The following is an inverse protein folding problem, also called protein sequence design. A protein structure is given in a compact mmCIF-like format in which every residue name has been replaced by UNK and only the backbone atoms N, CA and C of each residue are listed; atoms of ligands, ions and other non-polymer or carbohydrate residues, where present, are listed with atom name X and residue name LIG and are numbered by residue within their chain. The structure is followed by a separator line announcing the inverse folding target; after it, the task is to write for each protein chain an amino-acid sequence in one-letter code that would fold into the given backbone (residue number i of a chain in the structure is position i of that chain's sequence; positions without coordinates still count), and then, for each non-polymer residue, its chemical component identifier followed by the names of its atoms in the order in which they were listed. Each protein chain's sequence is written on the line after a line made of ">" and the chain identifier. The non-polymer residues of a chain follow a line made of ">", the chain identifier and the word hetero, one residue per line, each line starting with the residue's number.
data_IF_397524036195
#
_entry.id   IF_397524036195
#
_cell.length_a   1.000
_cell.length_b   1.000
_cell.length_c   1.000
_cell.angle_alpha   90.00
_cell.angle_beta   90.00
_cell.angle_gamma   90.00
#
_symmetry.space_group_name_H-M   'P 1'
#
loop_
_entity.id
_entity.type
_entity.pdbx_description
1 polymer ?
#
# COMPACT_ATOMS: atom_id res chain seq x y z
N UNK A 1 15.56 -26.38 -15.60
CA UNK A 1 14.11 -27.22 -14.91
C UNK A 1 13.47 -25.61 -14.51
N UNK A 2 12.06 -26.01 -14.23
CA UNK A 2 11.40 -25.58 -13.36
C UNK A 2 11.89 -25.70 -11.79
N UNK A 3 11.91 -26.54 -11.59
CA UNK A 3 13.05 -27.02 -10.24
C UNK A 3 14.02 -26.03 -9.97
N UNK A 4 14.68 -25.94 -10.83
CA UNK A 4 16.52 -25.49 -10.92
C UNK A 4 16.42 -24.14 -10.56
N UNK A 5 15.22 -23.60 -11.64
CA UNK A 5 14.61 -22.21 -11.69
C UNK A 5 14.61 -21.74 -10.06
N UNK A 6 13.39 -22.52 -9.36
CA UNK A 6 13.01 -22.27 -7.97
C UNK A 6 14.03 -22.09 -6.90
N UNK A 7 15.05 -23.14 -7.23
CA UNK A 7 16.09 -23.40 -6.15
C UNK A 7 17.14 -22.02 -6.71
N UNK A 8 17.63 -21.60 -8.14
CA UNK A 8 18.32 -20.24 -8.06
C UNK A 8 17.41 -18.97 -7.35
N UNK A 9 16.62 -19.16 -7.62
CA UNK A 9 15.80 -17.91 -6.71
C UNK A 9 15.79 -17.96 -5.52
N UNK A 10 15.41 -18.82 -5.01
CA UNK A 10 15.54 -19.20 -3.01
C UNK A 10 16.98 -18.29 -2.69
N UNK A 11 18.62 -19.04 -3.75
CA UNK A 11 19.84 -18.80 -3.34
C UNK A 11 20.07 -17.34 -3.80
N UNK A 12 19.00 -16.45 -4.74
CA UNK A 12 19.37 -15.31 -4.88
C UNK A 12 18.31 -14.33 -3.55
N UNK A 13 17.70 -15.23 -3.08
CA UNK A 13 17.07 -14.30 -1.75
C UNK A 13 17.98 -14.34 -0.65
N UNK A 14 18.34 -15.42 -0.44
CA UNK A 14 19.57 -15.95 0.51
C UNK A 14 20.98 -14.97 0.39
N UNK A 15 21.06 -14.22 -0.77
CA UNK A 15 22.40 -13.60 -0.85
C UNK A 15 21.91 -11.69 -0.86
N UNK A 16 20.62 -11.67 -0.75
CA UNK A 16 19.79 -10.11 -1.09
C UNK A 16 19.52 -9.88 -2.56
N UNK A 17 19.55 -11.12 -3.10
CA UNK A 17 19.48 -10.58 -4.78
C UNK A 17 17.80 -10.46 -5.15
N UNK A 18 16.81 -9.52 -4.59
CA UNK A 18 15.30 -9.52 -4.51
C UNK A 18 14.70 -9.36 -6.18
N UNK A 19 16.09 -8.79 -7.30
CA UNK A 19 15.67 -8.58 -8.28
C UNK A 19 16.09 -10.05 -9.19
N UNK A 20 16.82 -10.42 -8.81
CA UNK A 20 16.90 -11.51 -9.57
C UNK A 20 16.33 -12.83 -9.19
N UNK A 21 15.94 -12.85 -7.91
CA UNK A 21 15.29 -13.73 -7.38
C UNK A 21 13.90 -14.11 -7.95
N UNK A 22 13.42 -12.33 -8.08
CA UNK A 22 11.79 -12.34 -9.29
C UNK A 22 12.05 -12.88 -10.72
N UNK A 23 12.79 -12.60 -11.33
CA UNK A 23 13.02 -13.19 -12.66
C UNK A 23 13.42 -14.64 -12.77
N UNK A 24 14.19 -15.14 -11.85
CA UNK A 24 13.66 -16.55 -11.88
C UNK A 24 12.73 -17.09 -11.77
N UNK A 25 11.80 -16.95 -10.44
CA UNK A 25 10.61 -17.17 -10.10
C UNK A 25 9.67 -17.00 -11.18
N UNK A 26 9.60 -15.95 -11.82
CA UNK A 26 9.11 -15.59 -12.94
C UNK A 26 9.11 -16.80 -14.00
N UNK A 27 10.10 -17.16 -14.10
CA UNK A 27 10.11 -17.82 -15.65
C UNK A 27 9.75 -19.58 -14.59
N UNK A 28 10.20 -19.81 -13.81
CA UNK A 28 9.66 -21.51 -12.60
C UNK A 28 7.99 -20.87 -13.03
N UNK A 29 7.56 -19.80 -12.71
CA UNK A 29 5.83 -19.75 -12.82
C UNK A 29 5.51 -19.73 -14.27
N UNK A 30 6.22 -19.45 -15.16
CA UNK A 30 5.23 -19.59 -16.68
C UNK A 30 5.86 -20.77 -16.78
N UNK A 31 6.76 -21.36 -16.34
CA UNK A 31 6.79 -22.88 -16.73
C UNK A 31 6.45 -23.80 -16.51
N UNK A 32 5.52 -23.50 -14.90
CA UNK A 32 4.84 -24.42 -14.16
C UNK A 32 3.89 -23.42 -13.66
N UNK A 33 2.99 -22.88 -13.69
CA UNK A 33 2.04 -22.28 -13.09
C UNK A 33 1.09 -22.99 -11.78
N UNK A 34 1.39 -23.95 -11.62
CA UNK A 34 0.44 -25.00 -10.88
C UNK A 34 1.37 -25.34 -9.81
N UNK A 35 2.60 -25.47 -10.03
CA UNK A 35 3.22 -25.78 -8.83
C UNK A 35 2.85 -24.88 -7.43
N UNK A 36 2.49 -25.60 -6.19
CA UNK A 36 2.69 -24.57 -5.33
C UNK A 36 3.44 -23.58 -4.28
N UNK A 37 4.88 -24.59 -4.37
CA UNK A 37 5.93 -23.34 -4.21
C UNK A 37 6.67 -22.60 -4.81
N UNK A 38 5.96 -22.79 -6.48
CA UNK A 38 6.52 -21.70 -7.17
C UNK A 38 5.67 -20.72 -6.92
N UNK A 39 4.16 -20.86 -6.96
CA UNK A 39 3.26 -20.17 -6.67
C UNK A 39 3.29 -19.57 -5.70
N UNK A 40 3.87 -19.82 -4.51
CA UNK A 40 3.93 -19.51 -3.61
C UNK A 40 4.74 -18.29 -3.53
N UNK A 41 6.11 -19.08 -3.69
CA UNK A 41 7.31 -17.76 -3.80
C UNK A 41 7.03 -16.59 -4.48
N UNK A 42 6.16 -16.57 -6.05
CA UNK A 42 6.05 -15.96 -6.55
C UNK A 42 5.28 -14.83 -6.45
N UNK A 43 4.33 -15.24 -5.44
CA UNK A 43 3.11 -14.38 -5.15
C UNK A 43 3.96 -13.57 -3.89
N UNK A 44 4.62 -14.20 -3.12
CA UNK A 44 5.68 -13.43 -2.35
C UNK A 44 6.18 -12.58 -2.48
N UNK A 45 7.12 -12.67 -3.75
CA UNK A 45 8.08 -11.75 -4.25
C UNK A 45 7.41 -10.56 -4.87
N UNK A 46 5.91 -10.75 -5.70
CA UNK A 46 4.89 -9.71 -6.37
C UNK A 46 4.61 -8.89 -5.25
N UNK A 47 4.16 -9.53 -4.37
CA UNK A 47 3.91 -8.86 -3.11
C UNK A 47 4.55 -7.48 -2.14
N UNK A 48 6.10 -8.00 -1.74
CA UNK A 48 6.82 -7.50 -1.53
C UNK A 48 7.09 -6.53 -2.77
N UNK A 49 7.16 -6.16 -3.94
CA UNK A 49 6.87 -5.30 -4.98
C UNK A 49 5.91 -4.32 -4.94
N UNK A 50 4.75 -4.94 -4.66
CA UNK A 50 3.33 -4.03 -4.35
C UNK A 50 3.86 -3.12 -3.51
N UNK A 51 4.07 -3.85 -2.00
CA UNK A 51 4.74 -2.96 -0.71
C UNK A 51 5.78 -2.24 -1.11
N UNK A 52 6.49 -2.38 -1.74
CA UNK A 52 7.62 -1.07 -2.05
C UNK A 52 7.20 -0.27 -2.93
N UNK A 53 6.22 -0.46 -4.04
CA UNK A 53 5.85 0.60 -4.51
C UNK A 53 4.84 1.51 -4.03
N UNK A 54 3.25 0.84 -2.79
CA UNK A 54 2.87 1.69 -2.48
C UNK A 54 3.62 2.60 -1.19
N UNK A 55 4.72 2.14 -1.02
CA UNK A 55 5.99 2.90 0.11
C UNK A 55 6.45 4.34 -0.71
N UNK A 56 6.45 4.24 -2.25
CA UNK A 56 7.08 4.93 -3.04
C UNK A 56 6.54 6.03 -3.21
N UNK A 57 4.91 5.41 -3.64
CA UNK A 57 3.86 6.51 -3.96
C UNK A 57 3.60 7.55 -2.47
N UNK A 58 3.04 6.73 -1.78
CA UNK A 58 3.32 7.75 -0.21
C UNK A 58 4.44 8.58 -0.02
N UNK A 59 5.57 8.35 -0.41
CA UNK A 59 6.67 8.87 -0.21
C UNK A 59 6.72 10.27 -1.14
N UNK A 60 6.61 10.11 -2.63
CA UNK A 60 6.37 10.66 -3.81
C UNK A 60 5.16 11.77 -3.37
N UNK A 61 3.80 11.81 -2.87
CA UNK A 61 2.94 12.28 -1.92
C UNK A 61 3.46 13.62 -0.83
N UNK A 62 4.07 12.86 -0.55
CA UNK A 62 4.50 13.68 0.69
C UNK A 62 5.53 14.56 0.42
N UNK A 63 6.88 14.18 -0.47
CA UNK A 63 7.60 15.08 -0.94
C UNK A 63 6.61 16.31 -1.97
N UNK A 64 5.93 15.96 -2.46
CA UNK A 64 5.31 16.93 -3.24
C UNK A 64 4.47 17.90 -2.78
N UNK A 65 4.08 17.57 -2.03
CA UNK A 65 3.32 18.48 -0.19
C UNK A 65 3.97 19.28 -0.02
N UNK A 66 5.26 18.87 0.46
CA UNK A 66 6.35 19.59 0.88
C UNK A 66 7.19 20.87 0.20
N UNK A 67 7.52 20.22 -1.23
CA UNK A 67 7.66 21.17 -2.21
C UNK A 67 6.56 21.95 -2.92
N UNK A 68 5.40 21.74 -2.82
CA UNK A 68 4.05 23.16 -3.41
C UNK A 68 3.77 23.87 -2.31
N UNK A 69 4.45 23.50 -0.69
CA UNK A 69 4.27 23.98 -0.02
C UNK A 69 2.31 24.22 0.44
N UNK A 70 1.78 23.39 0.20
CA UNK A 70 -0.06 23.32 0.13
C UNK A 70 -0.22 23.86 1.77
N UNK A 71 -1.14 24.91 1.51
CA UNK A 71 -1.82 25.24 2.98
C UNK A 71 -2.65 24.44 3.24
N UNK A 72 -3.98 24.70 4.42
CA UNK A 72 -4.34 24.07 4.96
C UNK A 72 -6.05 23.96 4.09
N UNK A 73 -6.22 24.97 3.20
CA UNK A 73 -7.20 25.90 3.14
C UNK A 73 -7.24 25.63 1.95
N UNK A 74 -6.01 25.03 0.97
CA UNK A 74 -5.97 24.46 -0.30
C UNK A 74 -6.71 22.99 -0.27
N UNK A 75 -7.46 22.73 -1.69
CA UNK A 75 -8.01 21.65 -1.62
C UNK A 75 -6.60 20.80 -2.31
N UNK A 76 -6.34 19.61 -1.53
CA UNK A 76 -5.12 18.64 -2.07
C UNK A 76 -5.44 17.86 -3.51
N UNK A 77 -4.79 17.95 -4.30
CA UNK A 77 -4.68 17.02 -5.35
C UNK A 77 -3.11 16.27 -5.37
N UNK A 78 -3.52 15.10 -5.50
CA UNK A 78 -2.07 14.58 -6.24
C UNK A 78 -1.57 14.96 -7.51
N UNK A 79 -0.22 15.36 -8.04
CA UNK A 79 0.42 15.80 -8.85
C UNK A 79 -0.01 14.83 -10.31
N UNK A 80 0.11 14.02 -11.46
CA UNK A 80 0.13 13.48 -12.43
C UNK A 80 0.99 12.68 -11.77
N UNK A 81 2.13 13.10 -11.63
CA UNK A 81 3.21 11.70 -11.21
C UNK A 81 3.31 10.99 -9.64
N UNK A 82 2.43 11.62 -8.78
CA UNK A 82 2.24 11.00 -7.49
C UNK A 82 0.70 9.83 -8.19
N UNK A 83 -0.01 10.51 -8.70
CA UNK A 83 -1.25 10.02 -9.03
C UNK A 83 -0.65 8.48 -9.95
N UNK A 84 0.07 8.49 -10.68
CA UNK A 84 0.92 7.24 -11.20
C UNK A 84 1.40 6.54 -10.43
N UNK A 85 2.17 6.92 -9.83
CA UNK A 85 2.59 6.27 -8.57
C UNK A 85 1.63 5.43 -8.01
N UNK A 86 0.95 5.77 -6.87
CA UNK A 86 -0.48 5.13 -6.93
C UNK A 86 -1.05 4.12 -7.49
N UNK A 87 -1.51 4.24 -9.17
CA UNK A 87 -1.51 3.31 -10.03
C UNK A 87 -0.81 2.27 -10.65
N UNK A 88 0.12 2.91 -10.55
CA UNK A 88 1.43 1.38 -10.23
C UNK A 88 1.63 0.49 -9.42
N UNK A 89 1.66 0.55 -7.94
CA UNK A 89 1.40 0.44 -6.96
C UNK A 89 -0.23 -0.67 -6.98
N UNK A 90 -1.29 -0.33 -7.36
CA UNK A 90 -2.21 -0.69 -7.48
C UNK A 90 -2.10 -1.74 -8.24
N UNK A 91 -1.96 -1.24 -9.46
CA UNK A 91 -1.35 -2.55 -10.48
C UNK A 91 -0.30 -3.96 -10.05
N UNK A 92 0.20 -3.56 -9.47
CA UNK A 92 1.34 -4.27 -8.86
C UNK A 92 0.74 -5.08 -7.59
N UNK A 93 -0.69 -4.55 -6.67
CA UNK A 93 -1.24 -5.56 -6.03
C UNK A 93 -1.97 -6.50 -6.84
N UNK A 94 -2.51 -5.85 -8.09
CA UNK A 94 -3.32 -7.18 -8.84
C UNK A 94 -2.76 -8.04 -9.84
N UNK A 95 -1.29 -7.65 -9.51
CA UNK A 95 -0.59 -8.87 -10.18
C UNK A 95 -0.37 -9.98 -9.14
N UNK A 96 -0.58 -9.63 -8.05
CA UNK A 96 -0.40 -10.42 -6.91
C UNK A 96 -1.69 -11.46 -6.75
N UNK A 97 -3.08 -10.69 -7.02
CA UNK A 97 -4.10 -11.15 -7.05
C UNK A 97 -4.43 -12.05 -7.91
N UNK A 98 -3.69 -11.90 -9.03
CA UNK A 98 -4.31 -13.20 -10.90
C UNK A 98 -3.14 -13.92 -10.14
N UNK A 99 -2.10 -13.92 -9.47
CA UNK A 99 -2.03 -15.25 -9.20
C UNK A 99 -2.35 -16.00 -8.28
N UNK A 100 -2.44 -15.30 -6.90
CA UNK A 100 -3.51 -15.67 -5.75
C UNK A 100 -4.76 -14.77 -5.51
N UNK A 101 -5.62 -14.89 -6.13
CA UNK A 101 -7.14 -14.16 -5.93
C UNK A 101 -7.12 -14.30 -4.42
N UNK A 102 -6.98 -15.52 -3.89
CA UNK A 102 -7.20 -15.27 -2.34
C UNK A 102 -6.64 -14.64 -1.13
N UNK A 103 -5.28 -14.27 -1.86
CA UNK A 103 -3.97 -13.76 -0.98
C UNK A 103 -4.73 -12.68 -0.26
N UNK A 104 -4.59 -12.93 1.26
CA UNK A 104 -5.46 -11.79 2.34
C UNK A 104 -4.63 -10.82 2.58
N UNK A 105 -2.91 -10.80 2.82
CA UNK A 105 -2.45 -9.44 2.82
C UNK A 105 -2.53 -8.41 1.60
N UNK A 106 -2.51 -9.47 0.41
CA UNK A 106 -2.77 -8.61 -0.83
C UNK A 106 -4.28 -7.50 -0.97
N UNK A 107 -5.03 -8.42 -0.68
CA UNK A 107 -6.34 -7.75 -0.62
C UNK A 107 -6.43 -6.75 0.13
N UNK A 108 -6.02 -6.67 1.72
CA UNK A 108 -6.01 -5.76 2.58
C UNK A 108 -5.42 -4.77 2.29
N UNK A 109 -3.82 -4.76 2.06
CA UNK A 109 -3.13 -3.79 1.53
C UNK A 109 -3.36 -3.11 0.30
N UNK A 110 -4.42 -3.52 -0.94
CA UNK A 110 -5.00 -3.19 -1.98
C UNK A 110 -5.87 -2.21 -1.74
N UNK A 111 -6.89 -2.71 -0.42
CA UNK A 111 -8.15 -1.34 0.32
C UNK A 111 -7.44 -0.16 0.86
N UNK A 112 -6.73 -0.85 1.61
CA UNK A 112 -5.86 0.64 2.34
C UNK A 112 -4.93 1.55 1.15
N UNK A 113 -4.55 0.92 0.11
CA UNK A 113 -3.86 2.19 -1.02
C UNK A 113 -5.10 2.66 -2.14
N UNK A 114 -5.71 2.03 -2.15
CA UNK A 114 -7.45 2.81 -2.83
C UNK A 114 -7.87 3.82 -1.80
N UNK A 115 -8.01 3.16 -0.77
CA UNK A 115 -8.63 4.45 0.33
C UNK A 115 -7.96 5.63 0.64
N UNK A 116 -6.50 5.40 0.88
CA UNK A 116 -5.49 6.69 0.67
C UNK A 116 -5.29 6.90 -0.17
N UNK A 117 -5.42 6.56 -1.22
CA UNK A 117 -5.42 7.27 -3.06
C UNK A 117 -6.60 8.40 -2.61
N UNK A 118 -7.82 8.01 -2.89
CA UNK A 118 -9.04 8.64 -2.84
C UNK A 118 -10.06 8.04 -1.48
N UNK A 119 -10.05 8.62 -0.78
CA UNK A 119 -11.07 8.34 -0.08
C UNK A 119 -12.62 8.14 -0.16
N UNK A 120 -13.02 9.54 -1.07
CA UNK A 120 -14.67 9.03 -1.84
C UNK A 120 -14.36 8.53 -2.58
N UNK A 121 -13.63 8.57 -3.49
CA UNK A 121 -14.07 7.07 -4.82
C UNK A 121 -13.28 5.67 -4.27
N UNK A 122 -12.26 5.64 -3.60
CA UNK A 122 -11.45 4.43 -3.22
C UNK A 122 -12.35 4.16 -1.73
N UNK A 123 -13.00 4.44 -1.58
CA UNK A 123 -13.75 3.86 0.39
C UNK A 123 -14.79 2.64 -0.52
N UNK A 124 -15.65 3.13 -1.12
CA UNK A 124 -16.94 1.74 -1.74
C UNK A 124 -15.70 0.86 -1.98
N UNK A 125 -15.09 0.74 -2.80
CA UNK A 125 -13.92 -0.35 -3.07
C UNK A 125 -13.60 -1.37 -2.29
N UNK A 126 -12.85 -0.38 -1.04
CA UNK A 126 -11.86 -0.67 0.17
C UNK A 126 -13.00 -1.38 0.60
N UNK A 127 -14.30 -1.04 1.23
CA UNK A 127 -15.08 -2.02 1.98
C UNK A 127 -15.48 -3.37 1.45
N UNK A 128 -15.86 -2.95 0.12
CA UNK A 128 -16.01 -4.10 -0.32
C UNK A 128 -14.64 -5.61 -0.51
N UNK A 129 -13.77 -4.96 -0.64
CA UNK A 129 -12.59 -5.92 -0.19
C UNK A 129 -12.79 -6.55 0.77
N UNK A 130 -12.84 -5.27 2.14
CA UNK A 130 -12.44 -5.49 3.37
C UNK A 130 -13.56 -6.44 3.90
N UNK A 131 -14.60 -6.39 3.55
CA UNK A 131 -16.21 -7.29 4.01
C UNK A 131 -15.90 -8.35 3.32
N UNK A 132 -15.90 -8.57 2.30
CA UNK A 132 -15.59 -10.07 1.88
C UNK A 132 -14.27 -10.94 2.19
N UNK A 133 -13.20 -10.26 2.90
CA UNK A 133 -12.14 -10.50 4.08
C UNK A 133 -13.14 -11.36 4.66
N UNK A 134 -13.67 -10.33 5.82
CA UNK A 134 -14.40 -10.22 7.09
C UNK A 134 -15.28 -11.48 7.09
N UNK A 135 -16.14 -11.80 5.99
CA UNK A 135 -16.80 -13.03 5.48
C UNK A 135 -16.51 -14.36 5.62
N UNK A 136 -15.31 -14.31 5.02
CA UNK A 136 -14.74 -15.73 4.96
C UNK A 136 -13.71 -15.35 6.00
N UNK A 137 -13.11 -14.24 6.69
CA UNK A 137 -12.46 -14.75 8.22
C UNK A 137 -13.32 -13.86 9.15
N UNK A 138 -14.43 -14.05 9.95
CA UNK A 138 -15.02 -13.78 10.81
C UNK A 138 -14.00 -13.12 12.04
N UNK A 139 -13.42 -13.53 12.41
CA UNK A 139 -11.69 -14.00 13.59
C UNK A 139 -11.05 -12.65 13.50
N UNK A 140 -10.43 -12.37 12.16
CA UNK A 140 -9.34 -11.02 11.47
C UNK A 140 -9.99 -9.42 12.15
N UNK A 141 -9.88 -9.26 13.24
CA UNK A 141 -10.16 -7.69 14.14
C UNK A 141 -9.27 -7.12 13.43
N UNK A 142 -8.40 -7.06 13.00
CA UNK A 142 -7.55 -6.14 12.31
C UNK A 142 -8.44 -5.57 10.73
N UNK A 143 -9.01 -6.41 10.43
CA UNK A 143 -9.91 -6.30 8.72
C UNK A 143 -11.32 -5.30 9.67
N UNK A 144 -11.79 -6.18 10.85
CA UNK A 144 -13.42 -5.48 11.22
C UNK A 144 -12.79 -3.74 12.06
N UNK A 145 -11.40 -3.99 12.48
CA UNK A 145 -11.04 -2.38 12.80
C UNK A 145 -10.61 -1.37 11.51
N UNK A 146 -10.31 -2.19 10.53
CA UNK A 146 -9.89 -0.99 9.06
C UNK A 146 -11.43 -0.83 8.57
N UNK A 147 -12.18 -1.86 8.37
CA UNK A 147 -14.04 -1.34 8.29
C UNK A 147 -14.48 -0.22 8.80
N UNK A 148 -14.17 -0.22 10.40
CA UNK A 148 -14.94 0.93 10.92
C UNK A 148 -14.05 2.13 10.37
N UNK A 149 -13.14 2.27 10.44
CA UNK A 149 -11.88 3.37 10.16
C UNK A 149 -12.86 4.01 9.09
N UNK A 150 -13.04 3.32 8.28
CA UNK A 150 -13.13 3.42 6.79
C UNK A 150 -14.86 4.02 6.20
N UNK A 151 -15.61 3.73 7.02
CA UNK A 151 -17.03 3.37 6.86
C UNK A 151 -17.31 5.08 6.97
N UNK A 152 -16.90 5.59 8.40
CA UNK A 152 -17.16 6.81 8.65
C UNK A 152 -16.55 8.07 8.17
N UNK A 153 -16.92 8.84 7.35
CA UNK A 153 -15.95 10.30 6.94
C UNK A 153 -14.94 10.58 8.68
N UNK A 154 -13.77 10.86 8.27
CA UNK A 154 -13.12 11.44 9.87
C UNK A 154 -13.17 12.93 10.13
N UNK A 155 -13.81 13.42 10.88
CA UNK A 155 -14.20 14.38 11.54
C UNK A 155 -12.50 15.25 11.81
N UNK A 156 -12.09 14.54 12.73
CA UNK A 156 -10.26 14.90 13.01
C UNK A 156 -9.84 15.78 11.67
N UNK A 157 -10.05 15.15 11.03
CA UNK A 157 -9.23 15.71 9.61
C UNK A 157 -9.91 16.33 8.07
N UNK A 158 -11.54 16.35 8.48
CA UNK A 158 -12.67 16.52 7.26
C UNK A 158 -12.31 15.59 6.39
N UNK A 159 -12.19 14.31 6.60
CA UNK A 159 -12.43 13.31 5.94
C UNK A 159 -10.88 13.26 4.65
N UNK A 160 -10.21 14.58 4.77
CA UNK A 160 -8.88 14.29 4.35
C UNK A 160 -7.92 12.83 4.40
N UNK A 161 -7.67 12.19 5.24
CA UNK A 161 -6.67 11.64 5.83
C UNK A 161 -5.27 11.91 5.97
N UNK A 162 -5.28 13.47 5.69
CA UNK A 162 -3.81 14.31 6.24
C UNK A 162 -4.28 14.61 7.53
N UNK A 163 -3.17 14.39 8.52
CA UNK A 163 -2.89 14.59 10.13
C UNK A 163 -2.86 16.38 9.41
N UNK A 164 -3.93 17.22 10.37
CA UNK A 164 -4.53 18.73 10.40
C UNK A 164 -3.10 19.78 11.02
N UNK A 165 -2.22 18.77 11.75
CA UNK A 165 -0.87 20.08 12.59
C UNK A 165 0.08 19.63 11.51
N UNK A 166 0.45 19.09 10.79
CA UNK A 166 1.60 19.25 9.53
C UNK A 166 1.00 18.81 7.81
N UNK A 167 -0.19 18.72 7.84
CA UNK A 167 -0.65 19.02 6.89
C UNK A 167 -0.14 17.97 5.49
N UNK A 168 -0.30 16.59 6.26
CA UNK A 168 0.07 15.55 5.45
C UNK A 168 1.42 15.27 4.94
N UNK A 169 2.58 16.63 5.96
CA UNK A 169 3.73 15.97 5.45
C UNK A 169 4.45 15.33 6.66
N UNK A 170 3.99 14.68 7.83
CA UNK A 170 5.09 14.53 8.64
C UNK A 170 5.80 15.34 9.37
N UNK A 171 6.02 16.29 9.27
CA UNK A 171 7.19 17.35 9.69
C UNK A 171 6.25 18.90 10.19
N UNK A 172 6.84 19.35 10.82
CA UNK A 172 6.32 21.18 11.66
C UNK A 172 7.02 21.88 11.51
N UNK A 173 7.19 22.96 11.02
CA UNK A 173 7.91 23.83 10.84
C UNK A 173 7.52 25.18 11.48
N UNK A 174 8.47 25.60 12.70
CA UNK A 174 8.54 26.36 13.16
C UNK A 174 9.66 27.37 13.38
N UNK A 175 9.31 28.61 13.21
CA UNK A 175 10.64 29.66 13.13
C UNK A 175 11.99 28.97 12.33
N UNK A 176 11.82 28.70 11.32
CA UNK A 176 13.04 28.11 10.49
C UNK A 176 12.97 26.35 10.85
N UNK A 177 12.88 26.45 12.43
CA UNK A 177 13.39 24.76 12.79
C UNK A 177 12.51 24.07 12.51
N UNK A 178 12.59 22.65 11.66
CA UNK A 178 11.93 21.65 11.33
C UNK A 178 11.82 20.14 12.51
N UNK A 179 10.57 20.02 12.46
CA UNK A 179 10.45 18.53 13.28
C UNK A 179 9.72 17.54 13.13
N UNK A 180 9.81 16.62 13.48
CA UNK A 180 8.56 15.50 13.05
C UNK A 180 7.51 15.34 14.00
N UNK A 181 6.66 15.00 13.02
CA UNK A 181 4.88 15.22 13.72
C UNK A 181 5.04 14.15 14.68
N UNK A 182 4.46 14.91 15.77
CA UNK A 182 3.88 13.92 17.13
C UNK A 182 2.81 13.15 17.11
N UNK A 183 1.29 14.15 16.06
CA UNK A 183 -0.02 14.07 16.24
C UNK A 183 -0.36 12.86 14.81
N UNK A 184 0.40 12.32 13.80
CA UNK A 184 0.55 11.65 12.91
C UNK A 184 0.70 10.02 12.95
N UNK A 185 0.48 9.25 12.09
CA UNK A 185 0.85 7.83 12.10
C UNK A 185 2.44 8.47 11.41
N UNK A 186 3.00 8.74 11.99
CA UNK A 186 4.19 9.23 10.29
C UNK A 186 3.13 9.75 9.05
N UNK A 187 4.81 10.48 8.59
CA UNK A 187 4.57 10.77 6.91
C UNK A 187 2.82 11.30 6.89
N UNK A 188 2.35 12.23 7.91
CA UNK A 188 1.28 12.97 7.66
C UNK A 188 0.42 12.35 8.26
N UNK A 189 0.04 11.08 8.13
CA UNK A 189 -0.97 10.59 7.88
C UNK A 189 -2.36 10.45 9.22
N UNK A 190 -3.33 11.09 9.12
CA UNK A 190 -3.90 11.01 10.02
C UNK A 190 -4.45 9.73 11.10
N UNK A 191 -3.98 10.02 12.81
CA UNK A 191 -3.66 9.31 13.34
C UNK A 191 -5.43 8.61 13.64
N UNK A 192 -6.15 9.07 13.77
CA UNK A 192 -8.27 8.74 13.91
C UNK A 192 -8.39 7.94 13.32
N UNK A 193 -7.59 7.76 11.42
CA UNK A 193 -8.71 7.06 10.57
C UNK A 193 -7.59 6.45 9.40
N UNK A 194 -6.23 6.70 9.32
CA UNK A 194 -5.28 6.19 9.28
C UNK A 194 -5.44 4.54 9.37
N UNK A 195 -5.53 4.16 7.79
CA UNK A 195 -5.39 2.77 7.65
C UNK A 195 -3.92 2.36 7.11
N UNK A 196 -2.81 1.74 8.11
CA UNK A 196 -1.56 1.21 7.88
C UNK A 196 -1.26 0.07 7.58
#
# INVERSE_FOLDING_TARGET
>A
MPEELYEEARNALDRGDAEGARDRIARAYEANPTDPAVRELYAGLLLAQAIRLAAQAREARRADILRRNIGYDEEFHDSPDVAKLFDEALAAHDEVLRVDASHEKARMMKAALLFRRDRAAGRVQALEILRAILAAHPENRQVAYAIRKIETPCRRCSDTGFCPDCIGTGQRRRLGFTSKCRSCHGQGICLACGVV
#
